data_IF_314232608368
#
_entry.id   IF_314232608368
#
_cell.length_a   1.000
_cell.length_b   1.000
_cell.length_c   1.000
_cell.angle_alpha   90.00
_cell.angle_beta   90.00
_cell.angle_gamma   90.00
#
_symmetry.space_group_name_H-M   'P 1'
#
loop_
_entity.id
_entity.type
_entity.pdbx_description
1 polymer ?
#
# COMPACT_ATOMS: atom_id res chain seq x y z
N UNK A 1 -21.36 9.11 -10.58
CA UNK A 1 -20.79 8.59 -8.91
C UNK A 1 -19.91 7.50 -8.79
N UNK A 2 -18.27 8.16 -7.69
CA UNK A 2 -18.01 7.20 -7.50
C UNK A 2 -18.87 6.35 -6.78
N UNK A 3 -18.59 4.82 -6.44
CA UNK A 3 -19.22 3.72 -5.50
C UNK A 3 -18.51 4.14 -4.05
N UNK A 4 -19.33 3.73 -3.45
CA UNK A 4 -19.28 4.16 -2.06
C UNK A 4 -17.79 3.23 -1.63
N UNK A 5 -17.50 3.97 -0.41
CA UNK A 5 -16.20 3.61 -0.12
C UNK A 5 -16.27 1.83 0.83
N UNK A 6 -15.48 1.47 0.59
CA UNK A 6 -16.00 0.10 1.20
C UNK A 6 -15.49 0.04 2.64
N UNK A 7 -16.00 0.06 3.73
CA UNK A 7 -15.10 0.11 5.20
C UNK A 7 -15.29 -1.18 5.86
N UNK A 8 -14.23 -1.75 6.68
CA UNK A 8 -14.51 -2.91 7.24
C UNK A 8 -14.29 -2.12 8.91
N UNK A 9 -15.36 -2.30 9.86
CA UNK A 9 -15.66 -1.85 11.48
C UNK A 9 -15.02 -2.75 12.11
N UNK A 10 -14.08 -2.96 13.10
CA UNK A 10 -13.74 -3.48 14.22
C UNK A 10 -13.82 -2.88 15.34
N UNK A 11 -14.45 -3.50 16.42
CA UNK A 11 -14.97 -2.99 17.82
C UNK A 11 -15.68 -3.97 18.91
N UNK A 12 -15.43 -4.31 19.32
CA UNK A 12 -15.81 -5.63 20.35
C UNK A 12 -17.33 -5.14 21.14
N UNK A 13 -17.24 -4.03 21.55
CA UNK A 13 -18.71 -3.56 22.29
C UNK A 13 -19.90 -3.75 20.78
N UNK A 14 -20.76 -4.73 21.21
CA UNK A 14 -21.80 -4.73 19.97
C UNK A 14 -22.91 -3.39 19.92
N UNK A 15 -22.89 -2.46 20.37
CA UNK A 15 -23.56 -1.16 20.70
C UNK A 15 -22.69 -0.23 19.78
N UNK A 16 -21.76 -0.35 20.44
CA UNK A 16 -20.65 0.90 19.52
C UNK A 16 -20.46 0.35 18.00
N UNK A 17 -20.26 -1.04 17.85
CA UNK A 17 -20.00 -1.01 16.67
C UNK A 17 -21.29 -1.07 15.91
N UNK A 18 -22.34 -0.74 16.35
CA UNK A 18 -23.69 -1.13 15.41
C UNK A 18 -24.14 0.69 15.08
N UNK A 19 -23.85 1.33 16.52
CA UNK A 19 -24.02 3.19 16.01
C UNK A 19 -22.85 3.16 15.02
N UNK A 20 -21.19 3.04 15.13
CA UNK A 20 -20.85 3.14 14.01
C UNK A 20 -20.84 2.84 12.66
N UNK A 21 -21.79 1.30 12.56
CA UNK A 21 -22.54 0.92 10.99
C UNK A 21 -23.17 2.07 10.37
N UNK A 22 -24.24 2.34 11.03
CA UNK A 22 -25.16 3.16 11.32
C UNK A 22 -24.96 4.65 10.85
N UNK A 23 -24.14 5.25 11.48
CA UNK A 23 -23.30 6.37 11.19
C UNK A 23 -22.12 6.64 9.89
N UNK A 24 -21.82 5.51 9.68
CA UNK A 24 -20.94 5.51 8.21
C UNK A 24 -21.72 5.43 7.04
N UNK A 25 -22.91 4.45 7.20
CA UNK A 25 -24.15 4.36 6.20
C UNK A 25 -24.49 5.60 5.92
N UNK A 26 -24.79 6.34 7.42
CA UNK A 26 -25.86 7.62 6.87
C UNK A 26 -24.57 8.66 6.07
N UNK A 27 -23.55 8.60 6.28
CA UNK A 27 -22.62 9.05 5.84
C UNK A 27 -22.23 8.77 4.42
N UNK A 28 -22.82 7.74 4.04
CA UNK A 28 -22.47 7.39 2.04
C UNK A 28 -21.49 6.20 2.00
N UNK A 29 -20.66 5.64 3.01
CA UNK A 29 -20.08 4.21 3.29
C UNK A 29 -20.38 2.55 3.14
N UNK A 30 -19.80 2.23 2.50
CA UNK A 30 -20.50 0.74 2.37
C UNK A 30 -19.65 -0.14 3.94
N UNK A 31 -20.26 -0.55 4.52
CA UNK A 31 -19.52 -1.15 5.49
C UNK A 31 -19.91 -3.00 5.12
N UNK A 32 -18.57 -3.49 4.23
CA UNK A 32 -18.98 -4.62 4.04
C UNK A 32 -18.58 -5.68 5.34
N UNK A 33 -17.98 -5.47 5.83
CA UNK A 33 -17.58 -6.62 7.24
C UNK A 33 -17.62 -5.68 8.68
N UNK A 34 -18.11 -6.79 9.73
CA UNK A 34 -17.75 -6.32 10.80
C UNK A 34 -16.67 -7.19 11.54
N UNK A 35 -16.16 -6.73 12.62
CA UNK A 35 -15.51 -7.59 13.55
C UNK A 35 -15.35 -7.59 14.78
N UNK A 36 -15.00 -8.24 15.92
CA UNK A 36 -15.37 -8.48 17.51
C UNK A 36 -14.23 -8.77 18.18
N UNK A 37 -12.75 -8.29 17.35
CA UNK A 37 -11.69 -8.50 17.71
C UNK A 37 -10.61 -8.28 16.37
N UNK A 38 -9.32 -8.04 16.59
CA UNK A 38 -8.12 -7.85 16.24
C UNK A 38 -7.78 -8.40 14.79
N UNK A 39 -7.93 -9.66 15.55
CA UNK A 39 -7.57 -10.86 14.79
C UNK A 39 -8.20 -11.39 13.53
N UNK A 40 -9.57 -11.01 13.49
CA UNK A 40 -11.00 -10.92 12.84
C UNK A 40 -10.82 -9.96 11.68
N UNK A 41 -10.49 -8.81 12.63
CA UNK A 41 -10.40 -7.84 11.48
C UNK A 41 -9.82 -7.84 10.27
N UNK A 42 -7.79 -8.26 10.98
CA UNK A 42 -7.13 -9.01 9.85
C UNK A 42 -7.39 -9.78 8.67
N UNK A 43 -8.03 -10.66 9.13
CA UNK A 43 -8.80 -11.58 7.84
C UNK A 43 -9.51 -11.61 6.80
N UNK A 44 -10.72 -10.42 7.74
CA UNK A 44 -12.15 -9.78 6.96
C UNK A 44 -11.11 -8.62 6.05
N UNK A 45 -10.16 -7.86 6.48
CA UNK A 45 -9.66 -6.60 5.38
C UNK A 45 -8.30 -7.66 4.80
N UNK A 46 -8.05 -8.66 4.85
CA UNK A 46 -6.92 -9.79 3.60
C UNK A 46 -8.32 -9.92 2.56
N UNK A 47 -9.89 -10.92 3.36
CA UNK A 47 -10.63 -11.40 2.35
C UNK A 47 -11.50 -10.15 1.49
N UNK A 48 -11.78 -8.90 2.13
CA UNK A 48 -12.77 -8.29 1.30
C UNK A 48 -11.99 -6.49 0.82
N UNK A 49 -10.53 -6.93 1.05
CA UNK A 49 -9.84 -5.97 0.60
C UNK A 49 -10.53 -4.54 0.40
N UNK A 50 -11.01 -4.07 1.64
CA UNK A 50 -11.64 -2.54 2.10
C UNK A 50 -10.66 -1.34 1.58
N UNK A 51 -11.60 -0.46 1.26
CA UNK A 51 -10.76 1.11 1.04
C UNK A 51 -10.43 1.74 2.45
N UNK A 52 -10.98 1.06 3.66
CA UNK A 52 -10.33 1.46 4.71
C UNK A 52 -10.77 0.50 6.04
N UNK A 53 -9.88 0.12 7.33
CA UNK A 53 -10.16 -0.18 8.34
C UNK A 53 -10.42 1.02 9.09
N UNK A 54 -12.00 0.86 10.01
CA UNK A 54 -12.29 1.95 10.73
C UNK A 54 -11.79 1.18 12.22
N UNK A 55 -11.04 0.80 13.30
CA UNK A 55 -11.14 -0.06 14.30
C UNK A 55 -10.49 0.26 15.67
N UNK A 56 -11.06 -0.06 17.00
CA UNK A 56 -11.03 0.34 18.06
C UNK A 56 -9.88 -0.24 18.78
N UNK A 57 -9.22 0.37 19.40
CA UNK A 57 -7.67 -0.15 20.02
C UNK A 57 -7.55 -1.18 20.44
N UNK A 58 -8.45 -1.40 21.80
CA UNK A 58 -9.07 -1.82 22.78
C UNK A 58 -9.48 -3.43 22.60
N UNK A 59 -9.50 -4.02 22.24
CA UNK A 59 -10.22 -5.35 22.04
C UNK A 59 -9.40 -6.63 22.23
N UNK A 60 -10.36 -7.79 22.32
CA UNK A 60 -9.24 -8.86 22.86
C UNK A 60 -9.24 -9.90 21.25
N UNK A 61 -8.88 -10.69 22.21
CA UNK A 61 -7.31 -11.67 21.38
C UNK A 61 -6.35 -11.12 20.44
N UNK A 62 -6.80 -10.37 20.22
CA UNK A 62 -5.19 -9.01 19.40
C UNK A 62 -5.99 -7.76 19.30
N UNK A 63 -4.99 -7.18 19.83
CA UNK A 63 -5.24 -5.06 20.03
C UNK A 63 -5.41 -4.52 18.89
N UNK A 64 -6.40 -3.76 18.51
CA UNK A 64 -6.10 -2.76 17.33
C UNK A 64 -5.24 -2.49 16.80
N UNK A 65 -3.55 -2.18 17.64
CA UNK A 65 -2.66 -1.41 17.19
C UNK A 65 -1.76 -2.58 16.62
N UNK A 66 -2.07 -4.12 17.43
CA UNK A 66 -1.12 -4.69 16.59
C UNK A 66 -1.63 -5.60 15.53
N UNK A 67 -3.42 -5.14 15.06
CA UNK A 67 -3.44 -5.75 13.87
C UNK A 67 -3.66 -4.51 13.03
N UNK A 68 -3.46 -3.54 13.36
CA UNK A 68 -2.87 -2.25 12.28
C UNK A 68 -1.12 -2.23 11.52
N UNK A 69 -0.81 -2.76 12.76
CA UNK A 69 0.56 -2.83 12.08
C UNK A 69 0.70 -4.28 10.96
N UNK A 70 -0.11 -5.68 11.21
CA UNK A 70 -0.41 -6.31 10.37
C UNK A 70 -1.24 -5.95 9.05
N UNK A 71 -1.91 -5.08 9.03
CA UNK A 71 -2.78 -4.51 7.85
C UNK A 71 -1.68 -3.39 7.06
N UNK A 72 -1.10 -2.68 7.78
CA UNK A 72 -0.24 -2.24 7.10
C UNK A 72 1.28 -2.55 6.25
N UNK A 73 1.57 -3.28 7.12
CA UNK A 73 2.86 -4.01 6.76
C UNK A 73 2.55 -4.98 5.84
N UNK A 74 1.29 -5.30 5.47
CA UNK A 74 0.81 -5.82 3.81
C UNK A 74 0.42 -4.92 3.26
N UNK A 75 -0.07 -3.88 3.61
CA UNK A 75 -0.35 -3.25 2.69
C UNK A 75 -1.96 -3.19 2.11
N UNK A 76 -2.49 -3.78 2.82
CA UNK A 76 -3.93 -4.32 2.27
C UNK A 76 -4.81 -3.00 2.59
N UNK A 77 -5.13 -2.00 3.54
CA UNK A 77 -6.13 -0.83 4.08
C UNK A 77 -5.64 0.39 4.50
N UNK A 78 -5.69 1.32 4.76
CA UNK A 78 -5.50 2.21 5.52
C UNK A 78 -6.44 2.09 6.63
N UNK A 79 -5.90 2.16 7.88
CA UNK A 79 -6.32 2.08 9.56
C UNK A 79 -6.50 3.27 9.84
N UNK A 80 -7.40 3.56 10.75
CA UNK A 80 -8.25 4.55 11.45
C UNK A 80 -8.65 3.83 12.56
N UNK A 81 -7.88 4.49 13.76
CA UNK A 81 -7.63 3.74 15.47
C UNK A 81 -9.23 4.70 15.55
N UNK A 82 -9.72 4.10 16.65
CA UNK A 82 -10.74 4.53 17.25
C UNK A 82 -9.99 4.70 18.74
N UNK A 83 -10.38 5.36 19.68
CA UNK A 83 -9.59 4.89 21.33
C UNK A 83 -10.59 6.18 22.14
N UNK A 84 -10.32 5.68 23.55
CA UNK A 84 -10.62 5.92 24.73
C UNK A 84 -9.58 6.72 25.35
N UNK A 85 -8.68 6.71 24.64
CA UNK A 85 -7.38 7.51 25.51
C UNK A 85 -6.68 8.66 24.25
N UNK A 86 -6.48 9.54 24.54
CA UNK A 86 -5.32 10.79 24.20
C UNK A 86 -4.43 10.98 24.96
N UNK A 87 -3.02 9.72 25.55
CA UNK A 87 -2.18 9.55 25.89
C UNK A 87 -1.08 9.45 25.04
N UNK A 88 -0.26 10.76 25.17
CA UNK A 88 0.97 10.73 24.05
C UNK A 88 1.56 9.07 23.77
N UNK A 89 1.71 8.70 24.42
CA UNK A 89 2.30 7.02 24.16
C UNK A 89 1.56 5.75 23.29
N UNK A 90 0.09 6.24 23.20
CA UNK A 90 -0.90 5.35 22.54
C UNK A 90 -0.58 6.19 21.25
N UNK A 91 -0.71 7.03 21.20
CA UNK A 91 -0.80 8.02 19.44
C UNK A 91 0.42 7.63 19.10
N UNK A 92 1.60 7.66 19.21
CA UNK A 92 3.05 7.19 19.21
C UNK A 92 3.07 6.16 18.62
N UNK A 93 2.52 4.85 19.63
CA UNK A 93 2.95 3.48 19.17
C UNK A 93 1.63 2.81 17.69
N UNK A 94 0.41 4.04 17.74
CA UNK A 94 -0.33 4.00 16.79
C UNK A 94 0.61 4.08 15.13
N UNK A 95 1.03 4.96 15.70
CA UNK A 95 1.76 5.99 13.93
C UNK A 95 2.98 4.81 14.21
N UNK A 96 3.67 4.37 14.94
CA UNK A 96 4.95 3.38 14.68
C UNK A 96 4.00 2.08 14.09
N UNK A 97 2.96 1.58 14.04
CA UNK A 97 2.01 0.22 13.77
C UNK A 97 1.42 0.61 12.22
N UNK A 98 1.61 2.14 11.91
CA UNK A 98 1.11 2.72 10.71
C UNK A 98 -0.14 2.77 10.34
N UNK A 99 -1.07 3.40 11.59
CA UNK A 99 -2.28 3.87 11.12
C UNK A 99 -2.28 5.20 10.71
N UNK A 100 -2.98 5.69 9.76
CA UNK A 100 -2.89 6.63 9.26
C UNK A 100 -3.41 7.85 9.48
N UNK A 101 -4.98 7.44 11.06
CA UNK A 101 -5.56 8.66 11.54
C UNK A 101 -5.56 7.79 12.97
N UNK A 102 -5.98 8.95 13.98
CA UNK A 102 -7.14 7.76 15.19
C UNK A 102 -7.90 9.22 15.63
N UNK A 103 -9.01 8.25 15.81
CA UNK A 103 -10.26 9.39 16.76
C UNK A 103 -10.40 8.94 18.17
N UNK A 104 -10.43 10.25 18.82
CA UNK A 104 -11.02 9.91 20.23
C UNK A 104 -12.38 9.65 20.69
N UNK A 105 -12.79 8.79 21.43
CA UNK A 105 -13.82 8.17 22.11
C UNK A 105 -14.31 9.38 23.40
N UNK A 106 -15.56 9.47 23.53
CA UNK A 106 -16.77 10.11 22.33
C UNK A 106 -16.34 10.89 21.03
N UNK A 107 -16.81 10.28 19.81
CA UNK A 107 -16.70 11.10 18.63
C UNK A 107 -18.29 11.06 18.16
N UNK A 108 -18.32 11.71 16.39
CA UNK A 108 -19.69 11.91 16.08
C UNK A 108 -18.96 11.88 14.10
N UNK A 109 -19.86 11.88 13.96
CA UNK A 109 -19.54 11.81 12.05
C UNK A 109 -18.69 12.77 11.75
N UNK A 110 -18.82 13.96 12.05
CA UNK A 110 -18.00 15.16 12.08
C UNK A 110 -16.43 15.11 12.43
N UNK A 111 -16.02 13.84 13.54
CA UNK A 111 -14.74 13.97 13.81
C UNK A 111 -14.34 12.14 12.93
N UNK A 112 -15.32 11.61 12.98
CA UNK A 112 -14.51 10.17 11.69
C UNK A 112 -14.33 10.57 10.38
N UNK A 113 -15.69 11.12 9.70
CA UNK A 113 -15.48 11.29 8.27
C UNK A 113 -14.29 12.01 7.87
N UNK A 114 -13.89 13.14 8.05
CA UNK A 114 -12.38 13.88 7.85
C UNK A 114 -10.68 13.04 8.35
N UNK A 115 -11.01 11.99 9.37
CA UNK A 115 -10.15 11.20 9.80
C UNK A 115 -10.32 9.64 8.67
N UNK A 116 -10.98 9.74 7.92
CA UNK A 116 -11.14 8.60 7.28
C UNK A 116 -10.73 9.16 5.59
N UNK A 117 -10.94 10.40 5.45
CA UNK A 117 -10.25 10.74 3.95
C UNK A 117 -9.12 11.20 3.88
N UNK A 118 -8.93 11.78 5.51
CA UNK A 118 -7.37 12.16 5.25
C UNK A 118 -6.52 10.75 5.30
N UNK A 119 -7.12 9.59 5.99
CA UNK A 119 -6.34 8.52 6.07
C UNK A 119 -6.22 7.69 4.40
N UNK A 120 -7.23 7.20 3.68
CA UNK A 120 -7.38 6.85 2.69
C UNK A 120 -6.74 8.27 1.92
N UNK A 121 -6.93 9.41 1.89
CA UNK A 121 -5.65 10.03 0.92
C UNK A 121 -4.41 10.03 1.12
N UNK A 122 -3.86 9.85 2.49
CA UNK A 122 -2.11 9.67 2.45
C UNK A 122 -2.11 8.35 2.31
N UNK A 123 -2.94 7.39 2.37
CA UNK A 123 -2.29 6.08 1.85
C UNK A 123 -2.22 5.95 0.36
N UNK A 124 -3.15 6.58 -0.69
CA UNK A 124 -3.17 6.81 -1.94
C UNK A 124 -1.73 7.43 -2.19
N UNK A 125 -1.39 8.22 -1.37
CA UNK A 125 -0.18 9.22 -1.60
C UNK A 125 1.04 8.18 -1.72
N UNK A 126 1.05 7.68 -0.33
CA UNK A 126 2.48 6.55 0.02
C UNK A 126 2.07 5.51 -1.30
N UNK A 127 1.27 5.10 -1.35
CA UNK A 127 1.23 3.99 -2.76
C UNK A 127 1.61 4.54 -4.14
N UNK A 128 1.76 5.89 -4.27
CA UNK A 128 2.05 6.40 -5.54
C UNK A 128 3.20 6.91 -5.40
N UNK A 129 3.92 7.17 -4.50
CA UNK A 129 5.31 7.57 -3.99
C UNK A 129 6.07 6.11 -4.32
N UNK A 130 5.46 4.92 -3.62
CA UNK A 130 6.07 3.74 -3.58
C UNK A 130 6.44 2.82 -5.14
N UNK A 131 5.16 3.57 -5.69
CA UNK A 131 5.36 2.74 -6.84
C UNK A 131 6.31 3.49 -7.79
N UNK A 132 6.45 5.00 -7.89
CA UNK A 132 6.84 6.10 -8.36
C UNK A 132 8.83 5.43 -8.28
N UNK A 133 9.08 5.33 -7.03
CA UNK A 133 10.40 4.63 -6.63
C UNK A 133 10.93 3.16 -7.28
N UNK A 134 9.67 2.39 -7.45
CA UNK A 134 10.01 1.04 -8.05
C UNK A 134 10.41 1.29 -9.21
N UNK A 135 9.27 2.07 -10.04
CA UNK A 135 10.13 2.28 -11.58
C UNK A 135 11.21 2.74 -11.57
N UNK A 136 11.75 3.90 -10.67
CA UNK A 136 12.69 4.47 -11.33
C UNK A 136 13.94 3.72 -11.10
N UNK A 137 13.86 2.75 -9.89
CA UNK A 137 15.13 1.37 -9.52
C UNK A 137 14.90 0.55 -10.35
N UNK A 138 13.88 0.29 -11.30
CA UNK A 138 13.44 -1.16 -12.60
C UNK A 138 14.66 0.21 -13.52
N UNK A 139 14.18 1.09 -13.99
CA UNK A 139 15.15 2.20 -15.14
C UNK A 139 16.36 2.37 -15.17
N UNK A 140 17.07 2.26 -13.54
CA UNK A 140 18.48 2.65 -13.12
C UNK A 140 19.46 1.06 -13.28
N UNK A 141 18.19 0.07 -12.83
CA UNK A 141 18.79 -1.36 -13.20
C UNK A 141 18.73 -1.72 -14.88
N UNK A 142 17.62 -1.28 -15.03
CA UNK A 142 17.90 -1.20 -16.81
C UNK A 142 19.34 -0.76 -17.72
N UNK A 143 19.24 0.39 -17.05
CA UNK A 143 20.33 1.09 -17.75
C UNK A 143 21.54 0.29 -17.44
N UNK A 144 22.20 0.39 -16.05
CA UNK A 144 23.33 -0.69 -15.77
C UNK A 144 23.61 -1.92 -16.75
N UNK A 145 22.40 -2.19 -16.76
CA UNK A 145 22.53 -3.55 -17.80
C UNK A 145 22.76 -3.22 -19.04
N UNK A 146 22.23 -2.33 -19.58
CA UNK A 146 22.13 -2.01 -21.02
C UNK A 146 24.01 -0.99 -21.07
N UNK A 147 24.56 -0.31 -20.25
CA UNK A 147 25.91 -0.08 -20.47
C UNK A 147 26.60 -1.46 -20.09
N UNK A 148 26.55 -2.28 -19.32
CA UNK A 148 27.35 -3.24 -19.56
C UNK A 148 27.17 -4.10 -20.51
N UNK A 149 26.16 -3.98 -21.07
CA UNK A 149 25.98 -5.04 -22.43
C UNK A 149 26.86 -4.30 -23.75
N UNK A 150 27.00 -2.67 -23.82
CA UNK A 150 27.48 -1.94 -24.66
C UNK A 150 28.92 -2.05 -24.30
N UNK A 151 29.31 -2.16 -23.16
CA UNK A 151 30.60 -2.15 -22.76
C UNK A 151 31.21 -4.09 -23.37
N UNK A 152 30.78 -4.65 -23.18
CA UNK A 152 30.78 -6.44 -23.79
C UNK A 152 31.05 -5.94 -25.41
N UNK A 153 29.68 -5.43 -26.14
CA UNK A 153 29.45 -5.32 -28.01
C UNK A 153 30.81 -4.66 -28.01
N UNK A 154 31.40 -3.43 -27.27
CA UNK A 154 32.58 -2.64 -28.11
C UNK A 154 33.64 -3.32 -27.93
N UNK A 155 33.76 -4.38 -26.82
CA UNK A 155 35.54 -5.00 -26.19
C UNK A 155 35.55 -5.96 -26.94
N UNK A 156 34.18 -6.87 -27.35
CA UNK A 156 34.08 -8.06 -28.12
C UNK A 156 34.09 -7.80 -29.78
N UNK A 157 33.26 -7.37 -29.93
CA UNK A 157 32.64 -6.98 -31.20
C UNK A 157 32.96 -6.23 -31.99
N UNK A 158 33.91 -4.97 -31.40
CA UNK A 158 34.59 -3.74 -31.84
C UNK A 158 33.69 -3.11 -32.67
N UNK A 159 32.22 -2.93 -31.87
CA UNK A 159 31.38 -1.85 -32.12
C UNK A 159 32.14 -0.03 -31.54
N UNK A 160 31.75 0.55 -32.23
CA UNK A 160 31.45 1.94 -31.37
C UNK A 160 30.13 1.88 -30.53
N UNK A 161 30.63 2.55 -29.48
CA UNK A 161 29.47 3.01 -28.27
C UNK A 161 27.80 3.41 -28.73
N UNK A 162 27.76 4.00 -30.07
CA UNK A 162 26.28 4.63 -30.55
C UNK A 162 25.78 2.87 -31.14
N UNK A 163 26.90 2.59 -31.92
CA UNK A 163 26.62 1.01 -32.45
C UNK A 163 26.00 0.26 -31.61
N UNK A 164 26.48 0.23 -30.73
CA UNK A 164 26.23 -1.05 -29.93
C UNK A 164 25.06 -0.76 -29.30
N UNK A 165 24.89 0.28 -29.09
CA UNK A 165 23.28 0.68 -28.55
C UNK A 165 22.06 0.67 -29.37
N UNK A 166 22.37 1.20 -30.43
CA UNK A 166 21.38 1.05 -31.80
C UNK A 166 21.45 -0.21 -31.98
N UNK A 167 22.22 -1.22 -32.30
CA UNK A 167 21.97 -2.70 -32.37
C UNK A 167 21.00 -3.37 -30.92
N UNK A 168 20.86 -2.88 -29.86
CA UNK A 168 20.97 -3.31 -28.55
C UNK A 168 19.17 -2.66 -28.86
N UNK A 169 19.25 -1.48 -29.37
CA UNK A 169 17.16 -0.97 -29.36
C UNK A 169 16.54 -1.49 -30.60
N UNK A 170 17.77 -1.90 -31.96
CA UNK A 170 16.70 -2.74 -33.29
C UNK A 170 16.15 -3.80 -32.55
N UNK A 171 17.73 -5.05 -31.75
CA UNK A 171 16.82 -6.35 -31.44
C UNK A 171 16.12 -6.44 -30.70
N UNK A 172 16.07 -5.11 -29.83
CA UNK A 172 14.69 -5.17 -28.91
C UNK A 172 13.17 -4.93 -29.52
N UNK A 173 13.49 -4.18 -30.50
CA UNK A 173 12.10 -3.77 -31.49
C UNK A 173 11.81 -5.20 -32.77
N UNK A 174 12.55 -5.56 -33.01
CA UNK A 174 12.98 -6.68 -34.12
C UNK A 174 12.61 -8.10 -33.37
N UNK A 175 12.79 -8.26 -32.14
CA UNK A 175 12.45 -9.65 -31.47
C UNK A 175 10.91 -9.47 -30.33
N UNK A 176 10.59 -7.85 -30.35
CA UNK A 176 9.62 -7.62 -29.12
C UNK A 176 9.94 -8.03 -27.84
N UNK A 177 11.82 -7.72 -28.10
CA UNK A 177 11.96 -7.84 -26.33
C UNK A 177 12.05 -6.79 -25.71
N UNK A 178 12.18 -6.14 -24.19
CA UNK A 178 12.62 -5.00 -23.76
C UNK A 178 14.12 -5.26 -23.71
N UNK A 179 14.87 -3.66 -23.83
CA UNK A 179 16.24 -3.59 -24.12
C UNK A 179 16.63 -4.13 -22.93
N UNK A 180 16.22 -4.50 -21.48
CA UNK A 180 16.76 -5.33 -20.76
C UNK A 180 16.98 -6.83 -21.15
N UNK A 181 16.03 -7.73 -21.45
CA UNK A 181 15.93 -8.96 -21.71
C UNK A 181 17.37 -9.40 -22.52
N UNK A 182 17.42 -7.93 -23.65
CA UNK A 182 18.65 -7.87 -24.98
C UNK A 182 19.67 -7.98 -23.97
N UNK A 183 19.71 -7.39 -23.05
CA UNK A 183 21.07 -6.95 -22.19
C UNK A 183 21.67 -7.91 -21.37
N UNK A 184 20.15 -8.50 -21.13
CA UNK A 184 20.58 -9.86 -20.11
C UNK A 184 21.22 -10.93 -20.89
N UNK A 185 20.77 -11.50 -21.87
CA UNK A 185 21.06 -12.21 -23.08
C UNK A 185 22.29 -11.51 -23.49
N UNK A 186 22.74 -10.54 -23.93
CA UNK A 186 24.15 -10.35 -24.07
C UNK A 186 25.12 -10.61 -23.16
N UNK A 187 24.87 -10.42 -22.01
CA UNK A 187 25.58 -10.21 -20.93
C UNK A 187 25.83 -12.16 -20.50
N UNK A 188 24.82 -13.00 -20.36
CA UNK A 188 24.70 -14.08 -20.75
C UNK A 188 25.69 -15.13 -21.09
N UNK A 189 25.49 -14.72 -22.72
CA UNK A 189 26.23 -14.89 -24.09
C UNK A 189 27.59 -14.51 -24.22
N UNK A 190 28.06 -13.40 -24.27
CA UNK A 190 29.08 -12.78 -24.14
C UNK A 190 30.30 -12.46 -23.29
N UNK A 191 29.95 -12.73 -21.80
CA UNK A 191 30.55 -12.80 -20.89
C UNK A 191 31.15 -14.03 -20.23
#
# INVERSE_FOLDING_TARGET
MRPPRRVVVAEDETLIRLDIVEMLGEAGYDVVAEADNGQRAVELAREHRPDLVLMDVKMPVLDGITAAEQIASERIAPVVLLTAFSQRELVERAREAGAMAYVVKPFTVDDVVPAIEIAISRFEEIAALEREVSDMKEQFATRKLVERAKSLLTTKMGLTEPEAFRWIQKTSMDRRLSMREVAEAIINQVA
#
